data_IF_370952118561
#
_entry.id   IF_370952118561
#
_cell.length_a   1.000
_cell.length_b   1.000
_cell.length_c   1.000
_cell.angle_alpha   90.00
_cell.angle_beta   90.00
_cell.angle_gamma   90.00
#
_symmetry.space_group_name_H-M   'P 1'
#
loop_
_entity.id
_entity.type
_entity.pdbx_description
1 polymer ?
#
# COMPACT_ATOMS: atom_id res chain seq x y z
N UNK A 1 -11.53 -21.35 19.27
CA UNK A 1 -11.75 -20.81 18.59
C UNK A 1 -11.94 -18.98 18.92
N UNK A 2 -11.71 -17.99 18.00
CA UNK A 2 -11.46 -16.70 18.17
C UNK A 2 -13.50 -16.69 18.59
N UNK A 3 -13.32 -15.43 19.51
CA UNK A 3 -15.03 -15.20 19.65
C UNK A 3 -15.40 -13.76 19.89
N UNK A 4 -16.28 -13.28 19.12
CA UNK A 4 -16.43 -11.76 19.20
C UNK A 4 -17.56 -11.62 18.44
N UNK A 5 -18.63 -10.23 18.53
CA UNK A 5 -19.95 -9.77 18.51
C UNK A 5 -19.48 -9.20 16.92
N UNK A 6 -18.49 -8.35 16.52
CA UNK A 6 -18.04 -7.83 15.03
C UNK A 6 -16.70 -8.87 14.62
N UNK A 7 -15.72 -8.44 13.75
CA UNK A 7 -14.84 -8.46 13.28
C UNK A 7 -14.59 -7.39 12.53
N UNK A 8 -13.09 -6.76 12.46
CA UNK A 8 -12.73 -6.36 10.79
C UNK A 8 -11.38 -6.98 10.87
N UNK A 9 -11.19 -7.56 9.66
CA UNK A 9 -9.86 -7.65 8.88
C UNK A 9 -9.07 -7.28 8.39
N UNK A 10 -7.98 -6.41 9.05
CA UNK A 10 -7.32 -5.40 8.85
C UNK A 10 -5.81 -6.62 8.40
N UNK A 11 -5.62 -7.62 8.39
CA UNK A 11 -4.32 -8.45 8.35
C UNK A 11 -4.16 -8.10 6.80
N UNK A 12 -4.29 -7.74 6.16
CA UNK A 12 -3.97 -7.15 4.35
C UNK A 12 -3.49 -8.27 3.47
N UNK A 13 -4.32 -9.51 4.23
CA UNK A 13 -4.31 -10.97 3.44
C UNK A 13 -5.36 -11.52 3.58
N UNK A 14 -6.59 -10.84 3.88
CA UNK A 14 -8.03 -11.11 3.98
C UNK A 14 -7.95 -12.74 4.40
N UNK A 15 -7.20 -12.85 5.84
CA UNK A 15 -7.00 -14.53 6.43
C UNK A 15 -8.27 -14.39 7.29
N UNK A 16 -8.87 -13.44 7.64
CA UNK A 16 -10.01 -13.72 8.67
C UNK A 16 -11.45 -13.95 7.71
N UNK A 17 -11.37 -13.08 6.77
CA UNK A 17 -12.13 -12.92 5.42
C UNK A 17 -12.41 -14.30 5.14
N UNK A 18 -11.31 -15.15 4.82
CA UNK A 18 -11.22 -16.33 4.25
C UNK A 18 -11.29 -17.41 5.54
N UNK A 19 -11.27 -17.74 6.33
CA UNK A 19 -11.20 -18.29 7.24
C UNK A 19 -13.14 -18.39 7.78
N UNK A 20 -13.21 -16.93 7.39
CA UNK A 20 -15.19 -17.11 7.63
C UNK A 20 -16.13 -17.58 6.37
N UNK A 21 -15.70 -17.94 5.75
CA UNK A 21 -15.59 -18.60 4.21
C UNK A 21 -16.45 -17.38 3.47
N UNK A 22 -16.21 -16.49 3.72
CA UNK A 22 -16.11 -14.98 3.00
C UNK A 22 -15.58 -15.02 1.56
N UNK A 23 -16.30 -14.88 0.24
CA UNK A 23 -15.35 -14.96 -0.98
C UNK A 23 -14.30 -14.08 -0.86
N UNK A 24 -12.58 -14.76 -1.39
CA UNK A 24 -11.84 -13.48 -1.22
C UNK A 24 -11.21 -14.04 -2.99
N UNK A 25 -10.11 -13.12 -3.38
CA UNK A 25 -9.38 -13.17 -4.98
C UNK A 25 -8.27 -12.89 -4.58
N UNK A 26 -7.39 -13.29 -5.17
CA UNK A 26 -5.22 -13.37 -5.54
C UNK A 26 -5.84 -13.04 -7.08
N UNK A 27 -4.70 -11.75 -7.59
CA UNK A 27 -4.23 -11.58 -8.01
C UNK A 27 -3.79 -12.67 -9.20
N UNK A 28 -3.41 -13.19 -10.14
CA UNK A 28 -2.79 -14.25 -10.90
C UNK A 28 -1.31 -13.67 -11.15
N UNK A 29 -0.90 -12.63 -11.11
CA UNK A 29 0.27 -11.94 -10.99
C UNK A 29 0.52 -10.80 -9.65
N UNK A 30 0.99 -10.96 -8.79
CA UNK A 30 1.21 -9.71 -7.64
C UNK A 30 1.99 -8.52 -8.32
N UNK A 31 1.92 -7.50 -7.06
CA UNK A 31 2.84 -6.92 -7.48
C UNK A 31 4.00 -6.53 -6.66
N UNK A 32 5.38 -6.49 -6.93
CA UNK A 32 6.79 -6.97 -6.21
C UNK A 32 6.71 -5.75 -4.97
N UNK A 33 6.72 -6.06 -3.84
CA UNK A 33 6.81 -5.90 -2.47
C UNK A 33 8.71 -4.86 -2.15
N UNK A 34 8.44 -3.99 -1.66
CA UNK A 34 9.61 -3.38 -1.77
C UNK A 34 10.24 -3.40 0.40
N UNK A 35 12.27 -3.31 0.77
CA UNK A 35 12.02 -3.38 1.37
C UNK A 35 12.77 -1.78 1.07
N UNK A 36 12.16 -0.57 2.09
CA UNK A 36 12.98 0.73 2.56
C UNK A 36 13.64 0.24 3.69
N UNK A 37 14.74 1.32 3.85
CA UNK A 37 15.97 1.53 3.97
C UNK A 37 16.31 3.03 4.86
N UNK A 38 16.58 3.11 5.78
CA UNK A 38 17.56 4.65 6.28
C UNK A 38 19.00 5.00 6.17
N UNK A 39 19.31 6.29 5.50
CA UNK A 39 21.02 6.26 5.59
C UNK A 39 20.97 7.20 6.09
N UNK A 40 22.09 7.23 6.79
CA UNK A 40 22.47 8.30 7.34
C UNK A 40 23.71 9.09 6.96
N UNK A 41 24.55 10.38 7.79
CA UNK A 41 25.26 11.06 7.14
C UNK A 41 25.44 11.41 5.63
N UNK A 42 24.35 11.73 5.23
CA UNK A 42 24.10 12.56 3.84
C UNK A 42 24.33 13.79 3.61
N UNK A 43 25.48 13.96 3.07
CA UNK A 43 25.45 15.82 2.71
C UNK A 43 23.96 16.16 2.14
N UNK A 44 22.63 16.79 2.70
CA UNK A 44 21.47 17.00 1.97
C UNK A 44 21.94 18.11 0.89
N UNK A 45 23.05 19.37 1.60
CA UNK A 45 22.72 20.22 0.82
C UNK A 45 23.65 19.86 -0.89
N UNK A 46 24.39 19.08 -0.94
CA UNK A 46 25.12 18.12 -2.38
C UNK A 46 23.99 16.98 -2.80
N UNK A 47 23.10 16.67 -1.91
CA UNK A 47 22.52 15.27 -2.74
C UNK A 47 20.98 16.15 -3.08
N UNK A 48 20.50 17.51 -2.45
CA UNK A 48 18.90 17.74 -2.91
C UNK A 48 19.13 18.02 -4.78
N UNK A 49 20.15 18.39 -5.23
CA UNK A 49 20.11 18.79 -6.64
C UNK A 49 19.70 17.94 -7.50
N UNK A 50 20.65 16.68 -6.64
CA UNK A 50 20.48 15.36 -7.74
C UNK A 50 19.37 14.14 -7.37
N UNK A 51 18.53 15.18 -6.27
CA UNK A 51 17.40 13.73 -6.28
C UNK A 51 16.29 13.62 -7.77
N UNK A 52 16.27 14.36 -8.16
CA UNK A 52 15.67 14.54 -9.61
C UNK A 52 15.95 13.90 -11.07
N UNK A 53 17.41 14.04 -10.52
CA UNK A 53 18.24 13.18 -11.63
C UNK A 53 18.27 11.34 -11.48
N UNK A 54 17.83 11.08 -9.95
CA UNK A 54 18.16 10.01 -9.56
C UNK A 54 17.49 9.05 -10.80
N UNK A 55 16.77 8.66 -11.12
CA UNK A 55 15.66 8.07 -12.20
C UNK A 55 16.58 7.78 -13.90
N UNK A 56 16.66 8.76 -14.06
CA UNK A 56 18.16 8.52 -15.15
C UNK A 56 19.21 7.95 -14.76
N UNK A 57 20.04 7.96 -13.30
CA UNK A 57 21.04 7.65 -13.04
C UNK A 57 20.97 6.28 -12.51
N UNK A 58 19.21 5.98 -11.93
CA UNK A 58 19.19 4.56 -11.98
C UNK A 58 19.04 3.46 -13.74
N UNK A 59 18.17 4.21 -14.60
CA UNK A 59 18.22 3.71 -15.66
C UNK A 59 19.81 3.75 -16.33
N UNK A 60 20.54 3.90 -16.24
CA UNK A 60 21.57 4.23 -17.02
C UNK A 60 22.65 2.91 -16.19
N UNK A 61 22.61 2.73 -15.00
CA UNK A 61 23.12 1.51 -14.15
C UNK A 61 22.39 0.78 -13.88
N UNK A 62 21.20 -0.03 -14.68
CA UNK A 62 20.08 -0.59 -13.80
C UNK A 62 21.08 -2.41 -14.81
N UNK A 63 21.92 -2.57 -15.51
CA UNK A 63 22.19 -3.80 -15.67
C UNK A 63 23.41 -3.97 -15.24
N UNK A 64 24.44 -2.58 -15.23
CA UNK A 64 25.70 -2.31 -14.50
C UNK A 64 25.95 -2.96 -13.70
N UNK A 65 24.98 -2.10 -12.69
CA UNK A 65 25.27 -2.43 -11.06
C UNK A 65 24.57 -2.97 -10.38
N UNK A 66 23.77 -4.20 -11.66
CA UNK A 66 22.54 -5.07 -10.57
C UNK A 66 21.49 -4.53 -9.84
N UNK A 67 21.07 -3.49 -10.26
CA UNK A 67 19.81 -2.69 -9.55
C UNK A 67 18.35 -3.31 -9.56
N UNK A 68 18.23 -3.25 -8.35
CA UNK A 68 16.44 -4.00 -8.42
C UNK A 68 15.51 -3.48 -9.50
N UNK A 69 15.45 -2.07 -9.52
CA UNK A 69 14.85 -0.96 -10.02
C UNK A 69 15.19 -0.04 -10.96
N UNK A 70 14.52 0.49 -11.80
CA UNK A 70 14.92 1.54 -12.86
C UNK A 70 14.92 3.22 -12.27
N UNK A 71 13.75 3.15 -11.36
CA UNK A 71 13.60 4.28 -11.11
C UNK A 71 13.67 4.19 -9.46
N UNK A 72 13.49 5.33 -9.01
CA UNK A 72 13.70 5.09 -7.39
C UNK A 72 13.31 6.39 -6.48
N UNK A 73 13.04 6.64 -5.28
CA UNK A 73 13.02 7.57 -4.56
C UNK A 73 13.79 7.63 -3.19
N UNK A 74 14.69 9.07 -2.96
CA UNK A 74 15.29 9.09 -1.72
C UNK A 74 14.47 10.43 -0.81
N UNK A 75 14.16 10.09 0.44
CA UNK A 75 13.29 11.09 1.16
C UNK A 75 13.73 11.74 2.07
N UNK A 76 14.21 12.63 2.40
CA UNK A 76 14.89 13.18 3.30
C UNK A 76 13.34 13.50 4.60
N UNK A 77 14.34 12.67 5.67
CA UNK A 77 13.12 12.71 7.06
C UNK A 77 12.78 13.87 7.64
N UNK A 78 13.05 15.00 7.61
CA UNK A 78 13.81 16.35 8.19
C UNK A 78 14.82 16.36 9.16
N UNK A 79 15.45 14.87 9.25
CA UNK A 79 16.73 14.98 10.03
C UNK A 79 17.93 15.36 9.59
N UNK A 80 18.75 16.49 10.24
CA UNK A 80 19.62 16.37 9.65
C UNK A 80 20.89 15.18 9.04
N UNK A 81 20.98 14.94 7.77
CA UNK A 81 21.92 13.69 7.38
C UNK A 81 20.90 12.62 7.01
N UNK A 82 19.40 12.68 7.29
CA UNK A 82 18.79 11.41 7.14
C UNK A 82 18.19 11.61 6.23
N UNK A 83 18.07 9.88 5.07
CA UNK A 83 17.20 10.21 4.20
C UNK A 83 16.21 8.68 4.58
N UNK A 84 15.10 8.23 3.62
CA UNK A 84 14.32 7.26 3.56
C UNK A 84 14.72 7.13 2.45
N UNK A 85 15.34 5.38 1.65
CA UNK A 85 15.60 5.05 0.61
C UNK A 85 14.52 4.21 -0.21
N UNK A 86 13.86 4.46 -1.50
CA UNK A 86 12.50 3.32 -1.40
C UNK A 86 13.42 3.28 -3.47
N UNK A 87 14.20 2.08 -2.98
CA UNK A 87 14.73 1.84 -4.23
C UNK A 87 14.89 0.32 -4.44
N UNK A 88 14.67 -0.59 -3.38
CA UNK A 88 14.38 -2.02 -3.87
C UNK A 88 13.00 -2.96 -4.60
N UNK A 89 12.80 -3.51 -5.26
CA UNK A 89 12.12 -4.54 -5.27
C UNK A 89 12.42 -5.75 -5.49
N UNK A 90 11.40 -6.71 -4.86
CA UNK A 90 11.90 -7.71 -3.83
C UNK A 90 10.81 -8.87 -4.64
N UNK A 91 11.91 -9.89 -5.12
CA UNK A 91 10.89 -10.75 -6.22
C UNK A 91 12.08 -12.10 -6.50
N UNK A 92 11.53 -12.85 -6.85
CA UNK A 92 11.86 -14.84 -6.45
C UNK A 92 12.21 -15.13 -8.02
N UNK A 93 13.27 -15.37 -8.51
CA UNK A 93 13.31 -16.22 -10.22
C UNK A 93 12.65 -15.23 -11.35
N UNK A 94 12.52 -13.75 -10.92
CA UNK A 94 11.94 -12.79 -11.51
C UNK A 94 10.93 -12.55 -11.87
N UNK A 95 9.67 -13.49 -10.61
CA UNK A 95 8.25 -12.94 -10.72
C UNK A 95 8.43 -12.57 -9.04
N UNK A 96 7.16 -11.57 -9.16
CA UNK A 96 6.32 -11.15 -7.63
C UNK A 96 6.62 -12.32 -6.77
N UNK A 97 7.00 -12.37 -5.62
CA UNK A 97 6.69 -13.34 -4.23
C UNK A 97 5.54 -13.14 -3.70
N UNK A 98 4.88 -14.20 -3.27
CA UNK A 98 4.10 -14.39 -2.51
C UNK A 98 4.08 -14.12 -1.15
N UNK A 99 3.59 -13.22 -0.52
CA UNK A 99 3.96 -12.76 1.26
C UNK A 99 2.67 -13.20 1.74
N UNK A 100 1.65 -14.07 1.46
CA UNK A 100 1.01 -14.87 1.75
C UNK A 100 1.15 -16.33 2.03
N UNK A 101 2.59 -16.76 1.26
CA UNK A 101 3.47 -17.92 1.64
C UNK A 101 4.29 -17.50 2.66
N UNK A 102 4.35 -18.28 3.66
CA UNK A 102 5.57 -17.87 4.86
C UNK A 102 7.10 -18.55 4.73
N UNK A 103 7.34 -19.02 3.65
CA UNK A 103 8.50 -19.51 3.07
C UNK A 103 9.21 -18.25 1.83
N UNK A 104 8.03 -17.93 1.28
CA UNK A 104 8.54 -17.02 -0.13
C UNK A 104 8.39 -15.48 0.83
N UNK A 105 7.50 -14.94 2.11
CA UNK A 105 7.82 -14.49 2.80
C UNK A 105 9.53 -14.03 3.60
N UNK A 106 9.93 -15.11 3.82
CA UNK A 106 11.12 -15.25 4.50
C UNK A 106 12.09 -14.95 3.53
N UNK A 107 11.93 -15.46 2.51
CA UNK A 107 12.94 -15.26 1.84
C UNK A 107 13.18 -13.81 1.20
N UNK A 108 12.06 -13.31 0.90
CA UNK A 108 11.58 -11.69 0.82
C UNK A 108 12.40 -10.79 1.58
N UNK A 109 12.27 -11.19 2.82
CA UNK A 109 13.08 -10.56 4.04
C UNK A 109 14.27 -10.29 4.06
N UNK A 110 14.96 -11.69 3.73
CA UNK A 110 16.15 -11.61 3.02
C UNK A 110 16.84 -10.88 2.03
N UNK A 111 15.92 -11.38 0.79
CA UNK A 111 16.62 -10.33 -0.48
C UNK A 111 16.62 -9.41 -0.35
N UNK A 112 15.39 -8.87 0.52
CA UNK A 112 15.08 -7.14 0.35
C UNK A 112 16.25 -6.89 1.60
N UNK A 113 16.71 -7.09 2.48
CA UNK A 113 17.48 -6.22 3.18
C UNK A 113 19.17 -6.32 2.02
N UNK A 114 19.63 -7.77 1.48
CA UNK A 114 20.46 -7.84 0.29
C UNK A 114 20.23 -6.76 -1.04
N UNK A 115 19.57 -6.33 -0.95
CA UNK A 115 18.79 -5.14 -1.98
C UNK A 115 19.35 -4.04 -1.48
N UNK A 116 18.80 -3.95 -0.04
CA UNK A 116 18.97 -2.58 0.62
C UNK A 116 20.85 -2.03 0.67
N UNK A 117 21.09 -3.07 1.08
CA UNK A 117 23.27 -3.03 0.84
C UNK A 117 23.63 -2.65 -0.54
N UNK A 118 22.97 -3.81 -1.88
CA UNK A 118 23.37 -2.93 -2.84
C UNK A 118 23.20 -2.29 -2.99
N UNK A 119 21.70 -1.58 -3.19
CA UNK A 119 21.49 0.19 -3.50
C UNK A 119 22.18 0.71 -2.82
N UNK A 120 22.62 0.69 -1.21
CA UNK A 120 23.04 2.03 -0.95
C UNK A 120 24.60 1.76 -1.17
N UNK A 121 25.32 0.58 -1.54
CA UNK A 121 26.52 0.72 -2.03
C UNK A 121 26.53 1.46 -3.10
N UNK A 122 25.84 1.31 -4.32
CA UNK A 122 25.72 2.13 -5.42
C UNK A 122 25.52 3.58 -5.27
N UNK A 123 24.79 4.06 -3.89
CA UNK A 123 24.38 5.60 -4.07
C UNK A 123 25.54 5.93 -3.19
N UNK A 124 26.51 4.96 -2.61
CA UNK A 124 27.55 5.58 -1.80
C UNK A 124 28.60 6.08 -2.73
N UNK A 125 28.86 4.88 -4.14
CA UNK A 125 29.66 5.26 -4.96
C UNK A 125 29.40 6.08 -6.93
N UNK A 126 28.09 6.90 -6.42
CA UNK A 126 27.50 7.61 -7.55
C UNK A 126 26.60 8.45 -7.76
N UNK A 127 26.18 9.13 -6.03
CA UNK A 127 25.36 10.04 -5.82
C UNK A 127 26.17 10.99 -5.29
N UNK A 128 26.81 12.10 -5.42
CA UNK A 128 27.18 13.30 -4.44
C UNK A 128 26.31 13.39 -3.64
N UNK A 129 27.34 13.61 -2.33
CA UNK A 129 26.70 13.60 -1.01
C UNK A 129 26.15 12.20 -0.16
N UNK A 130 27.01 11.00 -0.99
CA UNK A 130 26.11 9.88 -0.24
C UNK A 130 27.73 9.20 0.35
N UNK A 131 28.75 9.59 -0.07
CA UNK A 131 30.35 8.93 -0.01
C UNK A 131 30.36 8.56 1.69
N UNK A 132 29.97 9.22 2.48
CA UNK A 132 30.07 8.99 3.90
C UNK A 132 28.81 8.10 4.95
N UNK A 133 27.50 8.52 3.98
CA UNK A 133 26.53 7.78 4.14
C UNK A 133 26.39 6.12 4.44
N UNK A 134 25.80 5.72 5.36
CA UNK A 134 25.46 4.25 5.83
C UNK A 134 24.10 4.08 6.17
N UNK A 135 23.72 2.52 6.14
CA UNK A 135 22.49 2.22 6.17
C UNK A 135 22.26 2.20 7.88
N UNK A 136 21.44 3.23 8.17
CA UNK A 136 21.37 3.42 9.86
C UNK A 136 19.73 2.16 10.17
N UNK A 137 19.11 1.86 9.22
CA UNK A 137 18.01 0.75 9.44
C UNK A 137 17.54 0.53 8.46
N UNK A 138 16.77 -0.56 8.56
CA UNK A 138 15.82 -1.31 7.26
C UNK A 138 14.36 -1.03 7.66
N UNK A 139 13.43 -1.49 7.18
CA UNK A 139 12.00 -1.72 6.76
C UNK A 139 11.59 -2.76 8.32
N UNK A 140 11.03 -2.77 9.36
CA UNK A 140 11.19 -3.81 10.22
C UNK A 140 10.57 -5.11 9.80
N UNK A 141 9.45 -4.80 8.63
CA UNK A 141 9.01 -6.26 7.27
C UNK A 141 9.20 -5.57 5.84
N UNK A 142 9.35 -6.40 5.18
CA UNK A 142 8.53 -6.20 3.88
C UNK A 142 7.64 -5.92 3.44
N UNK A 143 7.57 -4.66 2.18
CA UNK A 143 6.34 -3.83 2.10
C UNK A 143 6.14 -4.15 1.37
N UNK A 144 5.16 -5.00 1.79
CA UNK A 144 3.86 -6.07 1.02
C UNK A 144 2.51 -5.28 0.08
N UNK A 145 2.38 -5.58 -1.02
CA UNK A 145 1.54 -4.34 -1.73
C UNK A 145 0.15 -4.81 -1.77
N UNK A 146 0.82 -6.38 -2.03
CA UNK A 146 -0.63 -7.32 -3.14
C UNK A 146 -0.99 -8.53 -2.32
N UNK A 147 -1.72 -9.41 -1.88
CA UNK A 147 -1.67 -10.48 -1.59
C UNK A 147 -3.41 -10.87 -1.95
N UNK A 148 -4.14 -11.53 -0.67
CA UNK A 148 -5.62 -11.69 -1.30
C UNK A 148 -6.38 -10.51 -0.89
N UNK A 149 -7.56 -10.26 -1.69
CA UNK A 149 -8.52 -9.34 -1.04
C UNK A 149 -9.69 -9.96 -0.77
N UNK A 150 -10.47 -8.95 -0.03
CA UNK A 150 -12.10 -9.28 0.17
C UNK A 150 -12.62 -9.21 -1.26
N UNK A 151 -14.09 -10.22 -1.76
CA UNK A 151 -14.90 -9.52 -2.58
C UNK A 151 -15.92 -9.29 -2.05
N UNK A 152 -15.83 -7.92 -2.12
CA UNK A 152 -17.15 -7.28 -1.58
C UNK A 152 -18.43 -7.14 -1.99
N UNK A 153 -19.46 -6.16 -1.44
CA UNK A 153 -20.90 -6.18 -2.17
C UNK A 153 -20.14 -5.10 -3.59
N UNK A 154 -19.07 -4.16 -3.38
CA UNK A 154 -18.61 -3.65 -4.58
C UNK A 154 -17.28 -3.93 -4.70
N UNK A 155 -16.40 -3.76 -5.92
CA UNK A 155 -15.13 -3.73 -5.99
C UNK A 155 -15.09 -2.02 -6.87
N UNK A 156 -14.02 -1.49 -6.31
CA UNK A 156 -13.84 -0.44 -7.00
C UNK A 156 -12.38 -0.47 -7.69
N UNK A 157 -13.12 0.14 -8.72
CA UNK A 157 -12.55 0.07 -10.33
C UNK A 157 -11.36 1.28 -10.81
N UNK A 158 -10.75 1.00 -12.01
CA UNK A 158 -10.15 1.81 -12.32
C UNK A 158 -11.11 3.22 -13.00
N UNK A 159 -11.69 2.93 -13.35
CA UNK A 159 -12.63 4.01 -13.89
C UNK A 159 -13.22 4.82 -12.29
N UNK A 160 -13.62 4.34 -11.40
CA UNK A 160 -14.12 4.86 -10.46
C UNK A 160 -12.32 5.82 -9.82
N UNK A 161 -11.15 5.30 -9.94
CA UNK A 161 -10.19 6.27 -9.67
C UNK A 161 -9.81 7.42 -10.69
N UNK A 162 -9.73 7.11 -11.65
CA UNK A 162 -9.39 8.18 -12.48
C UNK A 162 -10.28 9.27 -13.02
N UNK A 163 -11.82 8.70 -12.80
CA UNK A 163 -12.96 9.36 -12.94
C UNK A 163 -13.29 10.46 -11.90
N UNK A 164 -12.40 10.18 -10.30
CA UNK A 164 -12.47 10.69 -9.13
C UNK A 164 -13.82 11.03 -8.87
N UNK A 165 -14.22 9.79 -8.54
CA UNK A 165 -15.59 8.87 -8.24
C UNK A 165 -16.08 9.49 -6.99
N UNK A 166 -17.17 10.61 -6.36
CA UNK A 166 -17.23 10.19 -5.29
C UNK A 166 -18.91 9.36 -5.02
N UNK A 167 -19.25 8.31 -4.39
CA UNK A 167 -19.84 7.54 -3.61
C UNK A 167 -21.06 8.32 -2.85
N UNK A 168 -22.29 8.00 -2.29
CA UNK A 168 -23.41 8.81 -1.79
C UNK A 168 -22.69 7.04 -0.38
N UNK A 169 -22.22 6.23 -0.34
CA UNK A 169 -22.00 6.06 0.61
C UNK A 169 -20.01 5.75 0.82
N UNK A 170 -19.48 7.00 0.17
CA UNK A 170 -18.15 7.01 0.56
C UNK A 170 -17.67 7.08 1.68
N UNK A 171 -16.55 6.61 2.11
CA UNK A 171 -16.14 6.40 3.57
C UNK A 171 -14.68 7.36 4.11
N UNK A 172 -13.76 7.40 2.95
CA UNK A 172 -12.52 7.98 2.91
C UNK A 172 -12.32 8.42 1.50
N UNK A 173 -11.33 9.87 1.68
CA UNK A 173 -10.73 10.40 0.26
C UNK A 173 -9.46 9.45 -0.24
N UNK A 174 -9.10 9.60 -1.41
CA UNK A 174 -7.98 9.40 -2.01
C UNK A 174 -7.93 10.18 -3.14
N UNK A 175 -6.33 10.40 -3.50
CA UNK A 175 -6.26 10.57 -4.52
C UNK A 175 -4.62 9.88 -5.26
N UNK A 176 -4.37 9.19 -4.48
CA UNK A 176 -3.04 8.33 -5.07
C UNK A 176 -3.24 8.09 -6.69
N UNK A 177 -2.51 8.21 -7.37
CA UNK A 177 -2.45 7.12 -9.14
C UNK A 177 -2.66 5.83 -8.98
N UNK A 178 -3.10 5.52 -9.95
CA UNK A 178 -2.68 4.08 -10.10
C UNK A 178 -0.95 3.73 -10.30
N UNK A 179 -0.18 2.74 -8.97
CA UNK A 179 1.12 2.66 -9.17
C UNK A 179 0.98 1.44 -9.12
N UNK A 180 1.20 0.69 -10.34
CA UNK A 180 1.20 -0.86 -10.29
C UNK A 180 3.02 -1.47 -10.53
N UNK A 181 3.29 -2.22 -9.96
CA UNK A 181 4.80 -2.79 -9.91
C UNK A 181 4.95 -3.69 -10.49
N UNK A 182 5.31 -3.68 -11.49
CA UNK A 182 5.24 -4.60 -12.94
C UNK A 182 6.80 -5.23 -13.22
N UNK A 183 7.16 -6.13 -14.27
CA UNK A 183 8.30 -7.09 -13.87
C UNK A 183 9.55 -5.81 -14.64
N UNK A 184 10.65 -6.28 -14.59
CA UNK A 184 11.83 -5.56 -15.18
C UNK A 184 12.26 -4.44 -14.08
N UNK A 185 11.33 -4.32 -13.19
CA UNK A 185 12.16 -3.24 -12.54
C UNK A 185 11.32 -1.87 -12.70
N UNK A 186 10.02 -1.55 -13.52
CA UNK A 186 9.40 -1.16 -13.82
C UNK A 186 8.23 -0.50 -12.94
N UNK A 187 7.76 0.70 -13.18
CA UNK A 187 6.92 1.19 -12.40
C UNK A 187 5.45 1.74 -13.37
N UNK A 188 4.69 0.91 -13.74
CA UNK A 188 3.17 1.96 -14.71
C UNK A 188 2.42 2.52 -13.37
N UNK A 189 2.62 3.83 -14.16
CA UNK A 189 1.51 5.21 -13.24
C UNK A 189 0.48 5.61 -14.00
N UNK A 190 -0.67 5.34 -13.69
CA UNK A 190 -1.71 6.24 -14.24
C UNK A 190 -2.42 7.18 -13.64
N UNK A 191 -2.08 8.69 -13.91
CA UNK A 191 -2.78 9.36 -12.85
C UNK A 191 -4.01 9.82 -13.09
N UNK A 192 -4.38 10.55 -12.01
CA UNK A 192 -6.05 11.18 -12.20
C UNK A 192 -5.60 12.41 -12.77
N UNK A 193 -6.69 13.17 -13.42
CA UNK A 193 -6.22 14.42 -13.37
C UNK A 193 -6.30 15.68 -12.66
N UNK A 194 -5.35 16.63 -12.47
CA UNK A 194 -5.25 17.76 -11.38
C UNK A 194 -6.52 17.78 -10.79
N UNK A 195 -6.12 18.22 -9.64
CA UNK A 195 -7.64 18.68 -8.77
C UNK A 195 -9.02 17.24 -8.40
N UNK A 196 -8.34 16.12 -9.05
CA UNK A 196 -9.13 14.92 -9.11
C UNK A 196 -9.00 14.40 -7.20
N UNK A 197 -9.69 13.51 -6.52
CA UNK A 197 -9.82 12.93 -5.86
C UNK A 197 -11.24 11.74 -6.34
N UNK A 198 -11.22 10.62 -5.37
CA UNK A 198 -12.23 9.90 -5.58
C UNK A 198 -12.72 9.42 -3.87
N UNK A 199 -13.86 9.04 -3.48
CA UNK A 199 -14.33 7.97 -2.00
C UNK A 199 -14.27 6.83 -2.81
N UNK A 200 -13.46 6.39 -1.50
CA UNK A 200 -13.75 4.52 -1.29
C UNK A 200 -15.13 4.10 -0.67
N UNK A 201 -16.22 3.45 -1.44
CA UNK A 201 -16.90 3.04 -0.53
C UNK A 201 -17.46 2.24 0.06
N UNK A 202 -18.43 2.47 1.38
CA UNK A 202 -18.29 1.62 2.53
C UNK A 202 -18.31 0.33 2.16
N UNK A 203 -19.41 -0.04 0.80
CA UNK A 203 -19.50 -1.56 0.14
C UNK A 203 -18.50 -2.43 -0.06
N UNK A 204 -16.96 -1.27 -0.23
CA UNK A 204 -16.17 -2.39 -0.50
C UNK A 204 -15.38 -2.82 0.47
N UNK A 205 -15.79 -2.48 2.27
CA UNK A 205 -15.09 -2.99 3.11
C UNK A 205 -16.16 -4.02 3.45
N UNK A 206 -17.48 -4.70 2.65
CA UNK A 206 -18.75 -5.25 3.43
C UNK A 206 -18.83 -6.69 2.48
N UNK A 207 -18.19 -8.04 3.24
CA UNK A 207 -18.38 -9.23 2.59
C UNK A 207 -19.78 -9.79 2.12
N UNK A 208 -19.30 -10.36 0.83
CA UNK A 208 -20.77 -11.21 0.63
C UNK A 208 -20.81 -12.66 1.53
N UNK A 209 -21.82 -12.76 2.17
CA UNK A 209 -22.55 -13.80 2.87
C UNK A 209 -22.17 -13.81 4.43
N UNK A 210 -21.24 -12.65 5.44
CA UNK A 210 -20.91 -13.33 6.27
C UNK A 210 -21.53 -11.45 6.81
N UNK A 211 -22.17 -11.63 8.34
CA UNK A 211 -23.08 -10.68 8.65
C UNK A 211 -22.19 -9.32 9.72
N UNK A 212 -21.52 -10.11 10.18
CA UNK A 212 -20.65 -9.57 11.69
C UNK A 212 -19.15 -9.61 10.66
N UNK A 213 -18.78 -9.23 9.96
CA UNK A 213 -17.38 -9.00 9.09
C UNK A 213 -17.09 -7.63 8.41
N UNK A 214 -16.32 -7.21 8.47
CA UNK A 214 -15.62 -5.92 7.68
C UNK A 214 -14.34 -6.59 7.02
N UNK A 215 -13.95 -5.77 5.97
CA UNK A 215 -12.39 -5.56 6.06
C UNK A 215 -11.68 -4.43 5.35
N UNK A 216 -10.95 -4.19 5.38
CA UNK A 216 -10.15 -2.69 5.32
C UNK A 216 -8.50 -3.06 4.84
N UNK A 217 -7.62 -1.95 4.58
CA UNK A 217 -6.52 -1.38 3.95
C UNK A 217 -6.56 -2.77 2.81
N UNK A 218 -5.11 -3.31 3.09
CA UNK A 218 -4.86 -4.14 2.22
C UNK A 218 -6.09 -5.45 1.73
N UNK A 219 -7.10 -5.57 2.24
CA UNK A 219 -8.12 -6.40 2.48
C UNK A 219 -9.04 -5.75 0.80
N UNK A 220 -8.84 -4.62 0.63
CA UNK A 220 -10.21 -3.60 -0.07
C UNK A 220 -10.95 -4.82 -0.99
N UNK A 221 -12.09 -4.49 -1.14
CA UNK A 221 -12.75 -5.27 -2.21
C UNK A 221 -12.65 -3.77 -3.91
N UNK A 222 -11.31 -4.74 -4.72
CA UNK A 222 -11.18 -3.66 -5.81
C UNK A 222 -10.74 -4.23 -6.77
N UNK A 223 -10.56 -4.06 -8.28
CA UNK A 223 -9.93 -4.51 -9.35
C UNK A 223 -8.72 -4.21 -9.04
N UNK A 224 -7.86 -5.03 -9.75
CA UNK A 224 -6.13 -4.76 -9.96
C UNK A 224 -5.85 -3.46 -9.32
N UNK A 225 -6.56 -2.87 -10.96
CA UNK A 225 -6.12 -1.13 -10.60
C UNK A 225 -6.62 -0.35 -9.62
N UNK A 226 -7.94 -0.20 -9.55
CA UNK A 226 -8.68 0.17 -8.37
C UNK A 226 -7.70 -0.20 -6.87
N UNK A 227 -7.31 -1.28 -6.84
CA UNK A 227 -7.00 -1.36 -5.43
C UNK A 227 -5.13 -1.18 -5.26
N UNK A 228 -4.73 -0.91 -6.68
CA UNK A 228 -3.08 -0.38 -6.76
C UNK A 228 -2.78 1.17 -6.43
N UNK A 229 -4.11 2.08 -6.21
CA UNK A 229 -4.41 3.15 -5.89
C UNK A 229 -4.51 3.75 -4.55
N UNK A 230 -6.02 2.57 -4.47
CA UNK A 230 -6.50 2.75 -2.98
C UNK A 230 -5.55 1.78 -1.85
N UNK A 231 -4.56 1.47 -1.78
CA UNK A 231 -4.01 0.63 -1.04
C UNK A 231 -3.16 1.12 -0.17
N UNK A 232 -2.75 2.37 -0.60
CA UNK A 232 -1.76 3.32 0.27
C UNK A 232 -2.35 4.03 1.86
N UNK A 233 -1.03 4.24 2.83
CA UNK A 233 -1.59 4.48 3.75
C UNK A 233 -2.65 5.21 4.45
N UNK A 234 -2.59 6.39 3.70
CA UNK A 234 -4.13 6.90 3.61
C UNK A 234 -5.23 6.66 3.51
N UNK A 235 -5.59 6.22 2.86
CA UNK A 235 -6.90 5.31 2.33
C UNK A 235 -6.83 4.48 3.54
N UNK A 236 -6.19 3.60 3.73
CA UNK A 236 -5.75 2.57 4.67
C UNK A 236 -6.16 2.85 6.02
N UNK A 237 -6.20 4.09 6.44
CA UNK A 237 -6.67 4.79 7.58
C UNK A 237 -7.74 5.55 7.98
N UNK A 238 -8.02 5.41 6.58
CA UNK A 238 -9.53 6.52 6.98
C UNK A 238 -10.32 4.95 6.61
N UNK A 239 -10.25 3.78 5.60
CA UNK A 239 -10.82 2.30 5.81
C UNK A 239 -11.38 2.32 7.25
N UNK A 240 -9.96 2.10 8.26
CA UNK A 240 -10.06 1.38 8.83
C UNK A 240 -10.91 1.82 10.27
N UNK A 241 -10.93 3.65 10.01
CA UNK A 241 -11.60 4.44 11.05
C UNK A 241 -13.22 4.27 10.45
N UNK A 242 -13.41 4.24 9.92
CA UNK A 242 -14.99 3.90 8.86
C UNK A 242 -15.25 2.51 9.26
N UNK A 243 -14.48 1.45 9.36
CA UNK A 243 -14.93 0.24 9.54
C UNK A 243 -15.02 0.11 11.77
N UNK A 244 -14.14 0.97 12.12
CA UNK A 244 -14.24 1.13 13.39
C UNK A 244 -16.10 1.58 13.71
N UNK A 245 -16.01 2.54 12.98
CA UNK A 245 -17.26 3.45 13.55
C UNK A 245 -18.40 2.48 13.03
N UNK A 246 -18.91 2.09 11.68
CA UNK A 246 -19.72 1.55 11.41
C UNK A 246 -19.69 0.07 12.03
N UNK A 247 -18.90 -0.48 12.72
CA UNK A 247 -19.27 -1.57 14.40
C UNK A 247 -20.08 -0.64 15.34
N UNK A 248 -19.55 0.31 15.81
CA UNK A 248 -19.78 1.17 16.54
C UNK A 248 -21.44 1.38 16.72
N UNK A 249 -21.45 1.96 15.50
CA UNK A 249 -22.91 2.08 15.10
C UNK A 249 -23.79 0.39 14.87
N UNK A 250 -23.29 -0.53 14.80
CA UNK A 250 -23.93 -1.50 14.27
C UNK A 250 -24.07 -2.37 15.68
N UNK A 251 -23.11 -2.09 16.79
CA UNK A 251 -23.24 -2.78 18.00
C UNK A 251 -24.20 -3.19 18.78
N UNK A 252 -24.45 -1.98 19.53
CA UNK A 252 -25.90 -1.30 20.21
C UNK A 252 -26.91 -2.28 19.83
N UNK A 253 -27.41 -1.63 18.30
CA UNK A 253 -28.91 -2.51 17.82
C UNK A 253 -28.67 -4.00 17.75
N UNK A 254 -27.31 -4.51 17.43
CA UNK A 254 -27.39 -5.88 16.64
C UNK A 254 -27.28 -5.84 15.59
N UNK A 255 -27.28 -5.02 14.65
CA UNK A 255 -27.25 -4.86 13.28
C UNK A 255 -26.21 -5.74 12.62
N UNK A 256 -26.33 -6.36 11.17
CA UNK A 256 -25.11 -6.43 10.52
C UNK A 256 -24.45 -5.75 10.07
N UNK A 257 -23.44 -5.58 9.74
CA UNK A 257 -22.45 -4.93 9.43
C UNK A 257 -22.34 -3.93 7.44
N UNK A 258 -23.34 -5.18 7.23
CA UNK A 258 -24.08 -5.20 5.74
C UNK A 258 -25.27 -4.03 5.59
N UNK A 259 -25.86 -4.00 6.46
CA UNK A 259 -27.10 -3.01 6.81
C UNK A 259 -27.10 -1.96 7.68
N UNK A 260 -26.05 -1.52 7.96
CA UNK A 260 -25.29 0.00 8.59
C UNK A 260 -25.76 1.03 7.48
N UNK A 261 -26.51 1.63 8.44
CA UNK A 261 -26.66 3.37 6.82
C UNK A 261 -25.63 3.90 6.89
N UNK A 262 -25.39 3.92 5.54
CA UNK A 262 -24.08 4.90 5.37
C UNK A 262 -24.26 6.44 5.43
N UNK A 263 -25.60 7.06 5.08
CA UNK A 263 -25.66 8.25 5.68
C UNK A 263 -25.67 8.91 7.30
N UNK A 264 -25.58 7.96 7.94
CA UNK A 264 -25.64 7.58 9.81
C UNK A 264 -24.05 7.35 9.96
N UNK A 265 -23.22 6.59 8.72
CA UNK A 265 -21.60 6.72 9.21
C UNK A 265 -21.29 7.80 8.70
N UNK A 266 -21.47 8.18 7.26
CA UNK A 266 -20.78 9.84 6.82
C UNK A 266 -20.95 10.91 7.53
N UNK A 267 -22.13 11.04 8.54
CA UNK A 267 -22.51 11.74 9.22
C UNK A 267 -21.36 11.86 10.86
N UNK A 268 -21.50 10.99 11.29
CA UNK A 268 -20.38 10.76 12.48
C UNK A 268 -19.11 10.68 11.95
N UNK A 269 -18.72 10.40 10.38
CA UNK A 269 -17.76 10.50 9.82
C UNK A 269 -16.45 12.18 10.12
N UNK A 270 -17.81 12.55 9.46
CA UNK A 270 -17.63 14.22 9.10
C UNK A 270 -17.77 14.97 10.78
N UNK A 271 -18.77 14.98 11.61
CA UNK A 271 -18.23 15.11 12.91
C UNK A 271 -16.78 14.90 13.70
N UNK A 272 -16.26 13.72 13.37
CA UNK A 272 -14.53 13.61 13.72
C UNK A 272 -13.71 13.76 12.78
N UNK A 273 -14.52 15.19 12.00
CA UNK A 273 -13.22 15.87 11.27
C UNK A 273 -12.93 15.30 10.19
N UNK A 274 -13.63 13.77 9.36
CA UNK A 274 -13.31 13.29 8.07
C UNK A 274 -13.37 13.81 7.48
N UNK A 275 -12.93 15.05 6.30
CA UNK A 275 -13.35 15.14 4.93
C UNK A 275 -13.91 14.69 3.97
N UNK A 276 -15.28 14.54 3.99
CA UNK A 276 -15.69 13.31 2.73
C UNK A 276 -16.15 14.05 1.05
#
# INVERSE_FOLDING_TARGET
AMKAAYFIDASGDSVLALAAGAPTEKGETLQYPSMMFYMQRVDLEKALPHLFSLSELLEKHFDTAGLPRRSGNIIPTGRAGEVLVAMSRVGIAGRPLDASDAAELTLGEMLGREQAERCADFLRGHLPGFEEAFISDTAPRLGVRETRRLRGRYALTEEDVLGGRKFEDGICRAAWPIELHVANGLTEWRFLDDGLWYTVPYRCLVPVGVRNLLAAGRCLSATREGFASARVIGPCMGEGQAAALAVAIAHPKGTALADVDPAELRARLTALGVPL
#
